data_IF_861452782481
#
_entry.id   IF_861452782481
#
_cell.length_a   1.000
_cell.length_b   1.000
_cell.length_c   1.000
_cell.angle_alpha   90.00
_cell.angle_beta   90.00
_cell.angle_gamma   90.00
#
_symmetry.space_group_name_H-M   'P 1'
#
loop_
_entity.id
_entity.type
_entity.pdbx_description
1 polymer ?
#
# COMPACT_ATOMS: atom_id res chain seq x y z
N UNK A 1 -9.99 -4.73 -21.05
CA UNK A 1 -9.34 -5.42 -20.07
C UNK A 1 -8.94 -5.38 -18.72
N UNK A 2 -7.95 -4.03 -18.69
CA UNK A 2 -7.62 -3.33 -17.59
C UNK A 2 -8.80 -2.49 -16.36
N UNK A 3 -9.86 -1.60 -17.63
CA UNK A 3 -11.18 -1.09 -16.88
C UNK A 3 -11.89 -1.95 -16.43
N UNK A 4 -12.35 -3.43 -16.86
CA UNK A 4 -13.51 -4.03 -16.32
C UNK A 4 -12.58 -4.52 -14.97
N UNK A 5 -11.41 -4.98 -15.02
CA UNK A 5 -10.73 -5.27 -13.55
C UNK A 5 -10.60 -4.46 -12.57
N UNK A 6 -10.39 -3.21 -13.15
CA UNK A 6 -10.22 -1.97 -11.89
C UNK A 6 -11.82 -1.98 -11.12
N UNK A 7 -12.50 -2.09 -11.97
CA UNK A 7 -14.09 -1.91 -11.85
C UNK A 7 -14.96 -3.17 -10.36
N UNK A 8 -14.08 -4.33 -11.23
CA UNK A 8 -14.57 -5.62 -10.54
C UNK A 8 -13.73 -5.62 -8.81
N UNK A 9 -12.64 -4.98 -9.19
CA UNK A 9 -11.56 -4.78 -7.39
C UNK A 9 -12.06 -3.91 -6.95
N UNK A 10 -12.42 -2.71 -7.05
CA UNK A 10 -13.66 -1.76 -6.33
C UNK A 10 -14.89 -2.52 -5.80
N UNK A 11 -15.82 -3.02 -6.73
CA UNK A 11 -16.54 -3.23 -6.13
C UNK A 11 -16.61 -5.00 -5.13
N UNK A 12 -15.60 -5.86 -5.36
CA UNK A 12 -15.17 -6.46 -4.36
C UNK A 12 -14.67 -6.28 -3.46
N UNK A 13 -14.13 -5.23 -3.34
CA UNK A 13 -13.22 -4.24 -1.62
C UNK A 13 -14.42 -3.55 -1.43
N UNK A 14 -15.45 -3.11 -1.91
CA UNK A 14 -16.38 -2.46 -1.16
C UNK A 14 -17.60 -3.95 -0.48
N UNK A 15 -17.65 -4.63 -1.06
CA UNK A 15 -18.28 -5.83 -0.89
C UNK A 15 -17.77 -6.58 0.41
N UNK A 16 -16.32 -7.01 0.75
CA UNK A 16 -15.75 -7.95 1.33
C UNK A 16 -14.03 -6.67 1.76
N UNK A 17 -14.05 -6.33 2.34
CA UNK A 17 -12.63 -5.84 2.53
C UNK A 17 -11.28 -6.45 3.13
N UNK A 18 -10.40 -6.68 2.12
CA UNK A 18 -9.31 -7.62 2.47
C UNK A 18 -8.96 -7.46 4.19
N UNK A 19 -9.30 -8.61 5.20
CA UNK A 19 -8.41 -8.63 6.74
C UNK A 19 -6.98 -7.78 7.26
N UNK A 20 -6.84 -6.98 7.72
CA UNK A 20 -5.58 -6.78 7.96
C UNK A 20 -4.33 -7.81 8.04
N UNK A 21 -4.98 -8.91 8.48
CA UNK A 21 -4.49 -10.14 8.67
C UNK A 21 -4.33 -11.10 7.59
N UNK A 22 -4.38 -10.95 6.00
CA UNK A 22 -4.20 -11.71 5.59
C UNK A 22 -2.94 -12.49 5.22
N UNK A 23 -2.97 -13.89 4.99
CA UNK A 23 -1.81 -15.06 4.55
C UNK A 23 -0.63 -14.07 3.74
N UNK A 24 -1.57 -13.17 2.93
CA UNK A 24 -0.15 -12.69 1.44
C UNK A 24 0.44 -11.58 2.46
N UNK A 25 -0.35 -10.75 3.47
CA UNK A 25 0.51 -10.29 4.21
C UNK A 25 1.43 -10.25 5.12
N UNK A 26 0.81 -11.67 4.91
CA UNK A 26 2.25 -12.64 6.08
C UNK A 26 3.37 -12.58 5.92
N UNK A 27 2.80 -13.74 4.55
CA UNK A 27 4.09 -13.94 3.54
C UNK A 27 4.63 -12.92 3.07
N UNK A 28 4.47 -11.48 2.53
CA UNK A 28 5.23 -10.39 1.98
C UNK A 28 6.21 -9.65 3.27
N UNK A 29 5.21 -9.79 4.71
CA UNK A 29 6.50 -9.46 5.65
C UNK A 29 7.47 -10.46 5.85
N UNK A 30 7.38 -11.53 5.72
CA UNK A 30 8.47 -12.41 6.30
C UNK A 30 9.35 -12.93 4.73
N UNK A 31 9.18 -12.41 3.84
CA UNK A 31 9.85 -11.99 2.52
C UNK A 31 10.52 -10.78 2.59
N UNK A 32 9.94 -9.99 2.69
CA UNK A 32 10.77 -8.49 3.07
C UNK A 32 11.68 -8.73 4.13
N UNK A 33 11.28 -9.11 5.15
CA UNK A 33 12.26 -9.45 6.31
C UNK A 33 13.56 -10.27 6.13
N UNK A 34 13.30 -11.29 5.41
CA UNK A 34 14.39 -12.31 4.84
C UNK A 34 15.29 -11.70 3.81
N UNK A 35 14.83 -10.11 3.09
CA UNK A 35 15.31 -10.00 2.02
C UNK A 35 16.33 -8.80 2.89
N UNK A 36 15.95 -8.17 3.80
CA UNK A 36 16.84 -7.52 4.53
C UNK A 36 17.84 -8.57 5.52
N UNK A 37 17.63 -9.57 6.02
CA UNK A 37 18.24 -9.81 6.79
C UNK A 37 19.48 -10.70 5.72
N UNK A 38 19.20 -11.23 4.41
CA UNK A 38 20.12 -11.86 3.72
C UNK A 38 21.34 -10.76 3.24
N UNK A 39 20.73 -9.97 2.56
CA UNK A 39 21.10 -8.84 1.76
C UNK A 39 21.83 -7.55 2.27
N UNK A 40 21.29 -7.01 3.62
CA UNK A 40 21.67 -5.91 4.13
C UNK A 40 22.88 -6.34 5.00
N UNK A 41 24.19 -6.26 4.27
CA UNK A 41 25.35 -5.84 4.39
C UNK A 41 25.92 -4.39 4.97
N UNK A 42 25.15 -3.32 5.39
CA UNK A 42 25.43 -1.66 5.53
C UNK A 42 26.02 -0.76 4.37
N UNK A 43 26.06 -1.39 3.26
CA UNK A 43 26.56 -1.20 2.13
C UNK A 43 25.71 -0.36 1.19
N UNK A 44 25.47 0.68 0.39
CA UNK A 44 24.68 0.85 -0.72
C UNK A 44 24.42 0.18 -1.84
N UNK A 45 25.97 -0.62 -2.02
CA UNK A 45 25.30 -1.71 -3.24
C UNK A 45 24.18 -2.79 -2.61
N UNK A 46 24.69 -3.29 -1.41
CA UNK A 46 23.81 -4.49 -1.00
C UNK A 46 22.58 -3.58 -0.41
N UNK A 47 22.24 -3.05 0.19
CA UNK A 47 21.04 -1.77 0.06
C UNK A 47 19.92 -2.10 -1.35
N UNK A 48 20.36 -1.58 -2.33
CA UNK A 48 20.32 -1.72 -3.55
C UNK A 48 19.42 -3.04 -3.83
N UNK A 49 20.44 -3.96 -3.51
CA UNK A 49 20.46 -5.54 -3.82
C UNK A 49 18.87 -5.86 -3.21
N UNK A 50 19.13 -5.46 -1.71
CA UNK A 50 17.96 -5.57 -0.93
C UNK A 50 16.58 -5.22 -1.34
N UNK A 51 16.45 -4.17 -1.55
CA UNK A 51 15.22 -3.46 -2.07
C UNK A 51 14.91 -3.91 -3.28
N UNK A 52 15.82 -4.27 -4.03
CA UNK A 52 15.23 -5.20 -5.55
C UNK A 52 14.88 -6.39 -5.21
N UNK A 53 15.54 -7.11 -4.44
CA UNK A 53 14.96 -8.61 -4.40
C UNK A 53 13.36 -8.59 -3.20
N UNK A 54 13.44 -7.36 -2.32
CA UNK A 54 12.38 -7.02 -1.85
C UNK A 54 11.14 -6.41 -2.54
N UNK A 55 11.17 -6.07 -3.37
CA UNK A 55 10.10 -5.63 -4.33
C UNK A 55 10.44 -6.06 -5.68
N UNK A 56 11.05 -5.90 -6.42
CA UNK A 56 11.06 -6.38 -8.23
C UNK A 56 10.71 -7.88 -7.96
N UNK A 57 11.28 -8.82 -7.34
CA UNK A 57 11.06 -10.35 -7.42
C UNK A 57 9.63 -10.50 -7.50
N UNK A 58 9.28 -9.93 -6.19
CA UNK A 58 7.56 -10.28 -5.83
C UNK A 58 6.62 -9.69 -6.96
N UNK A 59 7.01 -8.63 -7.80
CA UNK A 59 6.73 -7.83 -8.66
C UNK A 59 6.72 -8.86 -10.30
N UNK A 60 7.95 -9.20 -10.52
CA UNK A 60 8.24 -10.33 -11.91
C UNK A 60 7.31 -11.31 -11.26
N UNK A 61 7.46 -12.29 -10.41
CA UNK A 61 6.65 -13.33 -10.21
C UNK A 61 5.01 -12.73 -10.64
N UNK A 62 4.35 -11.98 -10.20
CA UNK A 62 2.91 -11.29 -10.30
C UNK A 62 3.05 -11.61 -11.76
N UNK A 63 3.88 -10.77 -11.98
CA UNK A 63 3.67 -10.61 -13.96
C UNK A 63 3.93 -12.04 -14.79
N UNK A 64 5.21 -12.80 -14.13
CA UNK A 64 4.89 -13.96 -14.71
C UNK A 64 3.72 -15.18 -14.88
N UNK A 65 3.12 -15.11 -14.05
CA UNK A 65 1.60 -15.77 -13.28
C UNK A 65 0.84 -14.87 -14.57
N UNK A 66 0.60 -13.38 -14.52
CA UNK A 66 0.06 -13.16 -15.48
C UNK A 66 0.12 -13.74 -17.00
N UNK A 67 1.41 -13.53 -17.70
CA UNK A 67 1.53 -13.52 -18.79
C UNK A 67 1.63 -15.29 -19.26
N UNK A 68 1.70 -16.12 -18.28
CA UNK A 68 1.75 -17.56 -18.09
C UNK A 68 0.20 -18.17 -18.14
N UNK A 69 -0.76 -17.65 -17.21
CA UNK A 69 -1.98 -17.57 -17.21
C UNK A 69 -2.87 -17.39 -18.98
N UNK A 70 -2.32 -16.10 -19.43
CA UNK A 70 -2.68 -15.22 -20.63
C UNK A 70 -2.13 -16.35 -21.86
N UNK A 71 -1.39 -17.21 -21.76
CA UNK A 71 -0.28 -17.78 -22.70
C UNK A 71 -1.45 -19.47 -22.79
N UNK A 72 -1.60 -20.04 -21.47
CA UNK A 72 -2.12 -21.00 -21.37
C UNK A 72 -3.89 -21.30 -21.55
N UNK A 73 -4.22 -20.48 -20.37
CA UNK A 73 -5.61 -20.38 -20.40
C UNK A 73 -6.15 -19.37 -20.96
N UNK A 74 -5.83 -18.73 -21.96
CA UNK A 74 -6.68 -16.96 -22.40
C UNK A 74 -7.04 -16.39 -21.99
N UNK A 75 -7.19 -15.15 -22.30
CA UNK A 75 -7.61 -14.01 -21.57
C UNK A 75 -7.91 -12.92 -20.59
N UNK A 76 -9.38 -14.19 -20.57
CA UNK A 76 -10.26 -14.47 -19.50
C UNK A 76 -9.76 -14.54 -17.83
N UNK A 77 -8.78 -15.26 -17.86
CA UNK A 77 -7.91 -15.79 -17.12
C UNK A 77 -7.08 -15.18 -16.17
N UNK A 78 -6.36 -14.24 -17.63
CA UNK A 78 -5.17 -13.12 -16.66
C UNK A 78 -6.37 -11.64 -16.73
N UNK A 79 -7.72 -11.27 -16.90
CA UNK A 79 -8.31 -10.79 -16.47
C UNK A 79 -8.67 -11.13 -15.23
N UNK A 80 -8.99 -12.11 -14.60
CA UNK A 80 -9.31 -12.57 -13.48
C UNK A 80 -7.94 -12.44 -12.61
N UNK A 81 -6.87 -12.53 -13.02
CA UNK A 81 -5.69 -12.58 -11.98
C UNK A 81 -5.34 -10.90 -12.05
N UNK A 82 -5.35 -10.08 -12.84
CA UNK A 82 -5.22 -8.66 -12.46
C UNK A 82 -6.56 -8.45 -11.55
N UNK A 83 -7.63 -8.92 -11.64
CA UNK A 83 -8.50 -8.96 -10.64
C UNK A 83 -7.75 -8.88 -9.31
N UNK A 84 -7.48 -9.94 -9.26
CA UNK A 84 -7.37 -10.28 -7.50
C UNK A 84 -5.78 -9.84 -7.30
N UNK A 85 -4.97 -9.35 -8.03
CA UNK A 85 -4.07 -8.33 -7.52
C UNK A 85 -4.31 -7.28 -7.08
N UNK A 86 -5.37 -6.65 -7.95
CA UNK A 86 -5.79 -5.09 -7.55
C UNK A 86 -6.51 -5.83 -6.57
N UNK A 87 -7.31 -6.60 -6.09
CA UNK A 87 -8.03 -6.63 -5.19
C UNK A 87 -7.05 -6.92 -3.87
N UNK A 88 -5.95 -7.23 -3.76
CA UNK A 88 -4.81 -7.41 -2.82
C UNK A 88 -3.62 -5.87 -2.65
N UNK A 89 -4.25 -5.44 -3.97
CA UNK A 89 -2.97 -4.46 -3.83
C UNK A 89 -3.65 -3.15 -3.45
N UNK A 90 -4.83 -2.63 -3.38
CA UNK A 90 -5.99 -1.97 -3.00
C UNK A 90 -6.19 -1.76 -1.68
N UNK A 91 -6.78 -1.13 -0.67
CA UNK A 91 -7.10 -0.58 0.65
C UNK A 91 -8.09 0.12 1.13
N UNK A 92 -9.09 0.69 0.09
CA UNK A 92 -9.72 1.26 0.02
C UNK A 92 -11.31 1.58 1.58
N UNK A 93 -11.18 0.03 1.80
CA UNK A 93 -12.35 -0.42 2.83
C UNK A 93 -11.49 0.21 4.22
N UNK A 94 -10.41 -0.02 4.04
CA UNK A 94 -9.62 -0.29 5.57
C UNK A 94 -9.15 1.10 5.81
N UNK A 95 -9.48 2.32 5.23
CA UNK A 95 -9.39 3.76 5.39
C UNK A 95 -10.32 4.64 5.21
N UNK A 96 -11.39 4.05 4.25
CA UNK A 96 -12.96 4.75 4.23
C UNK A 96 -13.95 4.61 6.21
N UNK A 97 -13.47 3.58 6.59
CA UNK A 97 -14.19 3.32 7.55
C UNK A 97 -14.23 4.38 8.66
N UNK A 98 -12.68 4.74 9.19
CA UNK A 98 -12.42 5.47 10.13
C UNK A 98 -13.10 7.08 9.76
N UNK A 99 -12.91 7.50 8.40
CA UNK A 99 -13.56 8.43 7.80
C UNK A 99 -15.33 8.74 8.46
N UNK A 100 -15.75 7.57 8.07
CA UNK A 100 -17.55 7.78 8.18
C UNK A 100 -17.78 7.47 9.66
N UNK A 101 -16.79 6.86 10.67
CA UNK A 101 -16.86 6.70 12.12
C UNK A 101 -16.83 8.49 12.70
N UNK A 102 -16.12 8.83 12.17
CA UNK A 102 -15.33 10.46 12.57
C UNK A 102 -16.41 11.46 12.37
N UNK A 103 -16.79 11.40 10.69
CA UNK A 103 -17.76 11.61 10.35
C UNK A 103 -19.43 11.71 11.00
N UNK A 104 -19.69 10.35 11.17
CA UNK A 104 -21.08 10.60 11.84
C UNK A 104 -20.90 10.82 13.44
N UNK A 105 -20.05 10.55 14.26
CA UNK A 105 -19.90 10.77 15.17
C UNK A 105 -19.82 13.07 15.15
N UNK A 106 -18.88 13.25 14.60
CA UNK A 106 -19.77 14.82 14.03
C UNK A 106 -20.52 15.42 13.37
N UNK A 107 -21.27 14.38 12.93
CA UNK A 107 -22.43 14.84 12.34
C UNK A 107 -24.15 14.95 13.57
N UNK A 108 -23.70 13.72 14.56
CA UNK A 108 -24.05 13.47 15.64
C UNK A 108 -23.71 14.16 16.69
N UNK A 109 -22.79 15.46 16.70
CA UNK A 109 -22.26 16.50 17.61
C UNK A 109 -21.16 15.55 18.96
N UNK A 110 -21.12 14.46 18.78
CA UNK A 110 -20.23 13.76 19.64
C UNK A 110 -18.52 14.14 19.48
N UNK A 111 -18.08 15.04 19.74
CA UNK A 111 -17.00 15.72 19.87
C UNK A 111 -15.84 15.06 20.67
N UNK A 112 -16.33 14.35 21.59
CA UNK A 112 -15.27 13.37 22.23
C UNK A 112 -15.17 12.51 21.32
N UNK A 113 -16.17 11.40 20.99
CA UNK A 113 -16.01 10.41 20.09
C UNK A 113 -15.31 10.64 18.77
N UNK A 114 -15.14 11.64 18.32
CA UNK A 114 -14.55 12.14 17.15
C UNK A 114 -12.92 12.14 17.88
N UNK A 115 -12.72 12.95 18.43
CA UNK A 115 -11.45 13.02 19.02
C UNK A 115 -11.07 11.56 19.63
N UNK A 116 -11.67 10.73 20.11
CA UNK A 116 -10.81 9.27 20.56
C UNK A 116 -10.90 8.43 19.38
N UNK A 117 -11.61 8.40 18.36
CA UNK A 117 -11.86 7.73 17.05
C UNK A 117 -10.51 8.51 15.78
N UNK A 118 -10.31 10.00 16.12
CA UNK A 118 -9.29 10.31 15.74
C UNK A 118 -7.94 9.98 15.82
N UNK A 119 -7.79 9.49 17.86
CA UNK A 119 -6.54 9.56 17.89
C UNK A 119 -6.20 8.29 17.65
N UNK A 120 -7.32 7.08 17.65
CA UNK A 120 -6.96 6.02 17.14
C UNK A 120 -6.88 5.72 16.29
N UNK A 121 -6.93 6.46 15.21
CA UNK A 121 -6.80 6.47 13.69
C UNK A 121 -5.15 6.64 13.63
N UNK A 122 -4.76 7.73 13.97
CA UNK A 122 -3.17 8.80 13.83
C UNK A 122 -2.86 8.30 14.82
N UNK A 123 -3.24 7.76 15.79
CA UNK A 123 -1.78 7.49 16.93
C UNK A 123 -1.15 8.62 17.54
N UNK A 124 -2.36 9.63 17.19
CA UNK A 124 -1.30 10.93 18.26
C UNK A 124 -2.65 11.87 19.53
N UNK A 125 -2.37 12.44 20.09
CA UNK A 125 -2.74 12.78 21.51
C UNK A 125 -4.12 13.72 20.40
N UNK A 126 -5.02 13.33 20.44
CA UNK A 126 -6.18 14.55 20.28
C UNK A 126 -7.19 15.10 21.46
N UNK A 127 -6.61 15.19 22.56
CA UNK A 127 -7.33 15.85 23.61
C UNK A 127 -7.10 17.23 23.24
N UNK A 128 -8.88 18.29 23.60
CA UNK A 128 -8.67 19.31 23.18
C UNK A 128 -8.27 19.81 22.13
N UNK A 129 -8.35 19.27 20.75
CA UNK A 129 -8.68 19.41 19.62
C UNK A 129 -10.26 20.18 19.43
N UNK A 130 -10.15 21.40 18.43
CA UNK A 130 -11.33 22.17 18.36
C UNK A 130 -11.89 21.25 17.09
N UNK A 131 -13.30 21.55 16.95
CA UNK A 131 -14.05 20.74 15.75
C UNK A 131 -13.21 20.96 14.36
N UNK A 132 -12.56 22.17 14.37
CA UNK A 132 -12.21 22.48 13.05
C UNK A 132 -10.80 22.34 12.41
N UNK A 133 -10.29 21.79 13.51
CA UNK A 133 -8.96 20.60 13.83
C UNK A 133 -9.16 19.55 13.58
N UNK A 134 -10.10 18.74 14.11
CA UNK A 134 -10.71 17.13 13.94
C UNK A 134 -11.40 17.24 11.97
N UNK A 135 -11.82 18.32 12.04
CA UNK A 135 -12.26 17.68 10.15
C UNK A 135 -11.12 17.99 9.11
N UNK A 136 -10.18 19.74 9.67
CA UNK A 136 -8.85 19.32 8.64
C UNK A 136 -7.95 18.25 8.89
N UNK A 137 -7.55 17.56 9.98
CA UNK A 137 -7.03 16.46 10.11
C UNK A 137 -7.37 15.42 9.56
N UNK A 138 -8.81 15.41 9.94
CA UNK A 138 -9.28 14.23 8.77
C UNK A 138 -9.15 14.15 7.67
N UNK A 139 -9.80 15.15 7.24
CA UNK A 139 -9.57 14.90 5.86
C UNK A 139 -7.66 15.71 5.03
N UNK A 140 -7.24 15.98 5.33
CA UNK A 140 -5.61 15.76 5.33
C UNK A 140 -5.30 14.38 5.05
N UNK A 141 -5.49 13.64 6.10
CA UNK A 141 -5.01 11.92 5.99
C UNK A 141 -5.69 11.41 5.41
N UNK A 142 -7.45 11.21 5.30
CA UNK A 142 -8.28 10.83 4.14
C UNK A 142 -7.45 10.84 2.79
N UNK A 143 -7.36 12.04 2.54
CA UNK A 143 -6.92 12.54 1.33
C UNK A 143 -5.35 11.91 1.33
N UNK A 144 -5.17 11.77 1.81
CA UNK A 144 -3.28 11.10 1.51
C UNK A 144 -3.37 9.35 1.79
N UNK A 145 -4.36 9.02 2.46
CA UNK A 145 -4.88 7.85 2.82
C UNK A 145 -5.66 7.16 1.34
N UNK A 146 -6.65 7.68 0.72
CA UNK A 146 -6.96 7.68 -0.64
C UNK A 146 -5.68 7.61 -1.63
N UNK A 147 -5.02 8.93 -1.30
CA UNK A 147 -3.89 8.65 -2.47
C UNK A 147 -3.16 7.18 -2.70
N UNK A 148 -2.48 6.93 -1.30
CA UNK A 148 -1.66 5.74 -1.24
C UNK A 148 -2.07 4.67 -1.41
N UNK A 149 -3.53 4.26 -0.91
CA UNK A 149 -4.23 2.94 -0.83
C UNK A 149 -5.33 2.51 -2.47
N UNK A 150 -4.97 3.46 -3.27
CA UNK A 150 -6.40 3.73 -4.20
C UNK A 150 -5.30 4.48 -5.48
N UNK A 151 -5.20 5.74 -5.41
CA UNK A 151 -4.45 6.26 -6.45
C UNK A 151 -3.51 6.01 -7.36
N UNK A 152 -2.64 6.05 -6.34
CA UNK A 152 -1.00 5.72 -6.45
C UNK A 152 -1.28 4.30 -7.09
N UNK A 153 -1.94 3.01 -6.65
CA UNK A 153 -1.94 1.64 -6.98
C UNK A 153 -2.61 2.43 -8.69
N UNK A 154 -3.60 2.29 -9.20
CA UNK A 154 -4.49 2.70 -9.85
C UNK A 154 -3.77 3.34 -11.22
N UNK A 155 -2.94 4.53 -10.30
CA UNK A 155 -2.03 5.21 -11.49
C UNK A 155 -0.57 3.75 -11.88
N UNK A 156 0.00 3.87 -11.00
CA UNK A 156 0.54 2.82 -11.93
C UNK A 156 0.77 1.46 -12.39
N UNK A 157 -0.86 1.01 -12.27
CA UNK A 157 -1.50 -0.17 -12.48
C UNK A 157 -1.66 0.15 -14.31
N UNK A 158 -2.36 1.44 -14.60
CA UNK A 158 -2.86 2.17 -15.61
C UNK A 158 -1.75 2.35 -16.69
N UNK A 159 -0.93 2.89 -15.97
CA UNK A 159 0.59 3.51 -16.99
C UNK A 159 1.03 2.09 -17.39
N UNK A 160 1.61 1.57 -16.43
CA UNK A 160 1.90 -0.45 -17.21
C UNK A 160 1.34 -0.96 -17.33
N UNK A 161 -0.35 -0.87 -17.70
CA UNK A 161 -0.98 -1.61 -18.19
C UNK A 161 -1.22 -1.58 -19.70
N UNK A 162 -0.95 0.18 -20.19
CA UNK A 162 -0.30 0.41 -21.24
C UNK A 162 0.63 -0.48 -22.49
N UNK A 163 1.60 -0.99 -21.62
CA UNK A 163 2.74 -1.80 -21.90
C UNK A 163 2.83 -3.43 -21.44
N UNK A 164 1.03 -3.60 -20.98
CA UNK A 164 1.27 -5.31 -20.81
C UNK A 164 1.45 -5.23 -19.41
N UNK A 165 2.60 -4.60 -18.53
CA UNK A 165 3.00 -4.38 -16.78
C UNK A 165 2.10 -4.61 -16.33
N UNK A 166 1.16 -4.14 -16.39
CA UNK A 166 -0.47 -3.66 -15.47
C UNK A 166 -0.35 -4.55 -13.84
N UNK A 167 -0.27 -5.34 -13.69
CA UNK A 167 -0.30 -6.08 -11.93
C UNK A 167 1.04 -5.69 -11.73
N UNK A 168 2.41 -5.55 -12.33
CA UNK A 168 3.47 -5.15 -12.07
C UNK A 168 3.58 -3.84 -11.38
N UNK A 169 2.90 -2.78 -11.84
CA UNK A 169 2.27 -1.59 -11.08
C UNK A 169 2.16 -1.36 -10.22
N UNK A 170 0.67 -2.27 -9.75
CA UNK A 170 0.16 -2.22 -8.47
C UNK A 170 0.86 -2.59 -7.42
N UNK A 171 1.70 -3.83 -7.48
CA UNK A 171 2.32 -4.57 -6.39
C UNK A 171 3.60 -3.30 -6.30
N UNK A 172 4.51 -3.05 -7.51
CA UNK A 172 5.01 -2.29 -6.92
C UNK A 172 5.29 -0.93 -6.42
N UNK A 173 3.98 -0.48 -6.52
CA UNK A 173 3.92 0.61 -5.94
C UNK A 173 3.41 0.08 -4.63
N UNK A 174 2.59 -1.06 -4.31
CA UNK A 174 2.21 -1.34 -2.43
C UNK A 174 3.72 -1.57 -2.15
N UNK A 175 4.98 -2.41 -2.71
CA UNK A 175 5.77 -2.91 -1.85
C UNK A 175 6.86 -2.11 -1.76
N UNK A 176 6.64 -0.56 -2.62
CA UNK A 176 7.83 0.42 -1.93
C UNK A 176 6.81 1.59 -1.14
N UNK A 177 5.25 1.39 -0.85
CA UNK A 177 4.85 1.76 0.02
C UNK A 177 5.00 1.20 1.38
N UNK A 178 4.71 -0.06 1.37
CA UNK A 178 5.62 -1.12 2.78
C UNK A 178 6.55 -0.78 3.11
N UNK A 179 7.71 -1.31 1.94
CA UNK A 179 9.10 -1.75 2.53
C UNK A 179 9.64 -0.86 3.52
N UNK A 180 9.65 1.02 3.35
CA UNK A 180 10.14 1.87 4.21
C UNK A 180 9.74 2.00 5.67
N UNK A 181 8.54 1.77 5.55
CA UNK A 181 7.67 1.80 7.13
C UNK A 181 8.14 0.55 7.65
N UNK A 182 8.03 -0.77 6.87
CA UNK A 182 8.02 -1.57 7.58
C UNK A 182 9.93 -2.15 8.14
N UNK A 183 10.84 -1.57 7.59
CA UNK A 183 12.13 -1.12 7.96
C UNK A 183 12.29 -0.47 9.35
N UNK A 184 11.74 0.78 8.94
CA UNK A 184 11.51 1.93 10.27
C UNK A 184 11.19 1.59 11.33
N UNK A 185 9.98 0.67 11.41
CA UNK A 185 9.68 0.23 12.12
C UNK A 185 10.71 -0.86 13.06
N UNK A 186 11.18 -1.96 12.48
CA UNK A 186 11.89 -2.89 12.85
C UNK A 186 12.83 -2.41 13.23
N UNK A 187 13.47 -1.23 13.16
CA UNK A 187 15.29 -0.31 13.62
C UNK A 187 14.33 0.40 14.42
N UNK A 188 13.04 0.94 14.77
CA UNK A 188 12.88 1.67 15.85
C UNK A 188 12.48 0.58 17.73
N UNK A 189 11.88 -0.48 17.21
CA UNK A 189 11.73 -1.35 17.39
C UNK A 189 12.83 -2.23 18.37
N UNK A 190 14.18 -2.04 17.55
CA UNK A 190 15.58 -2.27 17.82
C UNK A 190 15.14 -4.19 17.69
N UNK A 191 14.19 -4.72 16.82
CA UNK A 191 14.10 -6.32 16.47
C UNK A 191 15.14 -6.36 15.66
N UNK A 192 15.84 -5.64 14.97
CA UNK A 192 16.90 -5.72 14.04
C UNK A 192 17.81 -5.05 13.45
N UNK A 193 18.71 -5.08 13.36
CA UNK A 193 19.98 -3.98 12.53
C UNK A 193 19.94 -3.92 11.18
N UNK A 194 18.30 -2.86 11.03
CA UNK A 194 18.26 -1.91 9.54
C UNK A 194 19.65 -0.96 9.62
N UNK A 195 20.41 -1.31 8.63
CA UNK A 195 21.31 -0.05 8.10
C UNK A 195 21.11 1.08 7.68
N UNK A 196 21.61 1.98 8.14
CA UNK A 196 21.20 3.67 7.53
C UNK A 196 21.20 3.37 5.40
N UNK A 197 22.00 3.09 5.40
CA UNK A 197 21.89 2.68 3.37
C UNK A 197 20.66 1.97 3.61
N UNK A 198 19.97 1.29 3.65
CA UNK A 198 18.82 -0.17 3.44
C UNK A 198 17.48 1.27 3.82
N UNK A 199 17.58 1.80 4.66
CA UNK A 199 16.48 2.57 5.16
C UNK A 199 16.52 3.91 3.89
N UNK A 200 17.79 4.37 3.65
CA UNK A 200 17.71 5.74 2.67
C UNK A 200 17.34 5.33 1.60
N UNK A 201 17.54 4.03 0.63
CA UNK A 201 17.33 3.36 -0.39
C UNK A 201 16.05 3.30 -0.66
N UNK A 202 15.32 2.89 0.77
CA UNK A 202 14.02 2.37 0.42
C UNK A 202 13.12 3.85 0.60
N UNK A 203 13.49 4.70 1.56
CA UNK A 203 13.02 6.33 1.64
C UNK A 203 13.13 6.68 0.14
N UNK A 204 13.84 6.79 -0.22
CA UNK A 204 14.32 7.46 -1.98
C UNK A 204 13.13 6.94 -3.08
N UNK A 205 13.28 5.38 -3.02
CA UNK A 205 12.69 4.77 -4.03
C UNK A 205 11.10 5.20 -3.67
N UNK A 206 10.70 4.95 -2.24
CA UNK A 206 9.41 5.55 -2.57
C UNK A 206 9.24 6.70 -2.71
N UNK A 207 9.75 7.80 -2.34
CA UNK A 207 9.70 9.08 -2.56
C UNK A 207 9.56 9.52 -4.32
N UNK A 208 10.26 8.82 -5.00
CA UNK A 208 10.35 8.61 -6.52
C UNK A 208 9.25 8.40 -6.86
N UNK A 209 8.68 6.73 -7.08
CA UNK A 209 7.06 6.24 -7.13
C UNK A 209 6.09 7.11 -6.93
N UNK A 210 5.87 7.69 -5.40
CA UNK A 210 4.73 8.34 -5.02
C UNK A 210 4.88 9.76 -5.50
N UNK A 211 5.47 10.35 -6.42
CA UNK A 211 6.10 11.57 -6.85
C UNK A 211 4.81 11.72 -8.10
N UNK A 212 4.67 11.02 -8.77
CA UNK A 212 4.22 10.64 -10.23
C UNK A 212 2.69 10.52 -9.99
N UNK A 213 2.00 10.26 -9.23
CA UNK A 213 0.45 9.64 -8.49
C UNK A 213 0.37 11.22 -8.01
N UNK A 214 1.13 11.51 -7.06
CA UNK A 214 0.73 13.01 -6.35
C UNK A 214 0.70 14.59 -7.27
N UNK A 215 1.12 14.12 -8.25
CA UNK A 215 0.78 15.41 -9.23
C UNK A 215 -0.47 15.27 -10.25
N UNK A 216 -0.91 14.36 -10.62
CA UNK A 216 -2.00 13.64 -11.83
C UNK A 216 -3.04 13.71 -10.64
#
# INVERSE_FOLDING_TARGET
MSFVAILIALLLEQARPVGRSNLVHVGLRAWVSWCGDTFDAGKEHHAWLAWAFAVLLPSSAVLLVYWLLAALAGWPFAVLWNIVVLYFSLGFRQFSHHFTEIRDALDAGDEQRARALLAQWRQIDATGLARSDIVRQVVEHSVLAAHRHVFGVLAWFSILAVLGLGPVGAVLYRLNEFVPRYWAREKAARVRPVSAALQHVASLTWSWLDWLPARV
#
